data_IF_884901634589
#
_entry.id   IF_884901634589
#
_cell.length_a   1.000
_cell.length_b   1.000
_cell.length_c   1.000
_cell.angle_alpha   90.00
_cell.angle_beta   90.00
_cell.angle_gamma   90.00
#
_symmetry.space_group_name_H-M   'P 1'
#
loop_
_entity.id
_entity.type
_entity.pdbx_description
1 polymer ?
#
# COMPACT_ATOMS: atom_id res chain seq x y z
N UNK A 1 9.91 -0.50 -56.23
CA UNK A 1 8.92 -1.80 -55.71
C UNK A 1 9.44 -0.85 -53.78
N UNK A 2 8.80 -0.31 -53.47
CA UNK A 2 8.94 -0.08 -51.96
C UNK A 2 7.68 -0.36 -51.85
N UNK A 3 8.67 -1.03 -50.55
CA UNK A 3 7.98 -1.60 -49.37
C UNK A 3 7.72 -1.19 -48.22
N UNK A 4 6.90 -0.09 -48.30
CA UNK A 4 6.41 0.12 -47.02
C UNK A 4 4.83 -0.52 -46.30
N UNK A 5 5.71 -1.26 -45.91
CA UNK A 5 4.55 -1.98 -44.88
C UNK A 5 3.98 -1.40 -43.56
N UNK A 6 3.04 -0.54 -43.67
CA UNK A 6 2.27 -0.12 -42.08
C UNK A 6 1.85 -1.29 -41.30
N UNK A 7 2.82 -1.22 -40.35
CA UNK A 7 2.68 -2.27 -39.24
C UNK A 7 1.73 -1.48 -38.53
N UNK A 8 0.40 -2.36 -38.55
CA UNK A 8 -0.89 -2.35 -37.60
C UNK A 8 -0.10 -2.17 -36.19
N UNK A 9 -0.25 -0.86 -35.61
CA UNK A 9 0.03 -0.74 -34.22
C UNK A 9 -1.58 -1.31 -33.51
N UNK A 10 -0.55 -2.46 -32.69
CA UNK A 10 -1.78 -3.56 -32.32
C UNK A 10 -1.82 -2.96 -31.18
N UNK A 11 -3.13 -2.57 -30.73
CA UNK A 11 -3.59 -1.60 -29.56
C UNK A 11 -3.54 -2.62 -28.17
N UNK A 12 -2.86 -2.61 -27.49
CA UNK A 12 -3.08 -3.51 -26.12
C UNK A 12 -4.02 -3.16 -25.57
N UNK A 13 -5.01 -4.23 -25.45
CA UNK A 13 -5.90 -4.18 -24.49
C UNK A 13 -6.16 -3.84 -23.47
N UNK A 14 -5.74 -4.03 -22.99
CA UNK A 14 -4.79 -3.36 -21.24
C UNK A 14 -3.31 -3.00 -21.37
N UNK A 15 -3.01 -1.52 -20.44
CA UNK A 15 -1.82 -1.42 -20.51
C UNK A 15 -1.87 -0.42 -19.19
N UNK A 16 -1.25 -0.79 -18.10
CA UNK A 16 -0.39 -0.14 -17.27
C UNK A 16 0.59 1.14 -16.84
N UNK A 17 1.03 0.20 -17.64
CA UNK A 17 2.69 0.73 -17.92
C UNK A 17 2.42 2.22 -18.37
N UNK A 18 2.98 3.50 -17.89
CA UNK A 18 3.10 4.49 -18.60
C UNK A 18 4.44 5.26 -19.08
N UNK A 19 4.42 6.42 -20.21
CA UNK A 19 5.63 6.36 -21.25
C UNK A 19 6.57 6.99 -20.27
N UNK A 20 6.53 7.49 -18.74
CA UNK A 20 7.76 7.96 -17.91
C UNK A 20 8.21 6.65 -17.20
N UNK A 21 7.40 5.85 -17.06
CA UNK A 21 7.81 4.38 -15.95
C UNK A 21 9.38 4.32 -16.41
N UNK A 22 9.97 3.53 -15.46
CA UNK A 22 11.07 3.20 -15.49
C UNK A 22 11.67 1.84 -16.15
N UNK A 23 12.50 1.79 -17.01
CA UNK A 23 12.54 0.22 -18.22
C UNK A 23 13.35 -0.66 -17.23
N UNK A 24 12.63 -1.37 -16.32
CA UNK A 24 13.45 -2.21 -15.92
C UNK A 24 12.90 -3.82 -16.37
N UNK A 25 13.55 -5.11 -15.64
CA UNK A 25 12.52 -6.35 -16.44
C UNK A 25 11.00 -6.33 -15.52
N UNK A 26 10.90 -6.06 -14.80
CA UNK A 26 9.38 -6.23 -13.80
C UNK A 26 8.27 -5.18 -15.02
N UNK A 27 8.65 -4.29 -15.29
CA UNK A 27 8.06 -3.24 -15.75
C UNK A 27 7.56 -3.62 -17.03
N UNK A 28 8.71 -4.02 -17.83
CA UNK A 28 8.53 -4.47 -19.06
C UNK A 28 7.25 -5.86 -19.38
N UNK A 29 7.14 -6.30 -18.23
CA UNK A 29 6.56 -7.63 -17.80
C UNK A 29 5.33 -7.31 -17.76
N UNK A 30 4.90 -6.66 -17.03
CA UNK A 30 3.70 -5.78 -16.79
C UNK A 30 2.65 -4.97 -18.23
N UNK A 31 3.73 -4.92 -19.52
CA UNK A 31 3.26 -4.16 -21.08
C UNK A 31 2.19 -4.89 -21.17
N UNK A 32 0.79 -4.66 -21.39
CA UNK A 32 -0.39 -5.55 -21.88
C UNK A 32 -0.89 -6.30 -21.27
N UNK A 33 -0.48 -6.15 -19.65
CA UNK A 33 -1.23 -6.76 -18.44
C UNK A 33 -2.55 -6.05 -18.37
N UNK A 34 -3.66 -6.74 -17.61
CA UNK A 34 -4.53 -6.18 -17.08
C UNK A 34 -4.17 -6.02 -15.59
N UNK A 35 -2.97 -5.02 -14.99
CA UNK A 35 -3.28 -4.75 -13.46
C UNK A 35 -4.15 -3.85 -12.79
N UNK A 36 -4.57 -4.47 -11.59
CA UNK A 36 -5.95 -4.34 -11.39
C UNK A 36 -5.37 -3.42 -9.63
N UNK A 37 -5.49 -2.34 -8.97
CA UNK A 37 -5.39 -1.58 -7.93
C UNK A 37 -6.43 -2.54 -7.00
N UNK A 38 -6.61 -3.27 -5.66
CA UNK A 38 -7.97 -3.71 -4.81
C UNK A 38 -8.07 -2.74 -3.59
N UNK A 39 -7.88 -1.09 -4.66
CA UNK A 39 -8.27 -0.13 -3.42
C UNK A 39 -8.84 1.21 -3.77
N UNK A 40 -10.06 1.81 -3.05
CA UNK A 40 -10.21 3.12 -2.94
C UNK A 40 -9.77 4.22 -2.54
N UNK A 41 -8.41 4.31 -1.99
CA UNK A 41 -7.31 4.92 -1.73
C UNK A 41 -6.54 5.83 -3.34
N UNK A 42 -7.11 7.38 -2.73
CA UNK A 42 -6.77 7.60 -3.82
C UNK A 42 -4.85 8.04 -3.82
N UNK A 43 -4.58 8.10 -2.84
CA UNK A 43 -2.82 8.24 -3.08
C UNK A 43 -2.41 7.17 -3.25
N UNK A 44 -2.53 5.88 -2.80
CA UNK A 44 -2.09 4.37 -3.59
C UNK A 44 -1.95 5.04 -5.14
N UNK A 45 -3.17 4.97 -5.49
CA UNK A 45 -3.23 5.62 -7.04
C UNK A 45 -2.05 6.69 -7.95
N UNK A 46 -2.41 7.77 -6.66
CA UNK A 46 -1.12 8.56 -7.23
C UNK A 46 0.12 8.32 -7.00
N UNK A 47 0.20 7.53 -6.03
CA UNK A 47 1.57 7.07 -5.73
C UNK A 47 2.28 5.93 -7.42
N UNK A 48 1.47 5.13 -7.43
CA UNK A 48 1.76 4.20 -8.53
C UNK A 48 1.25 5.02 -10.13
N UNK A 49 0.93 6.30 -10.23
CA UNK A 49 1.14 7.01 -11.39
C UNK A 49 2.64 7.68 -11.01
N UNK A 50 2.98 8.21 -9.95
CA UNK A 50 4.10 8.95 -9.80
C UNK A 50 5.05 8.19 -10.45
N UNK A 51 5.60 6.79 -10.03
CA UNK A 51 6.15 5.76 -10.18
C UNK A 51 5.93 4.83 -12.13
N UNK A 52 4.86 5.19 -12.77
CA UNK A 52 4.71 5.16 -14.02
C UNK A 52 4.12 3.79 -14.39
N UNK A 53 2.88 3.48 -13.38
CA UNK A 53 1.76 2.40 -13.43
C UNK A 53 0.67 3.20 -13.08
N UNK A 54 -0.10 2.83 -13.89
CA UNK A 54 -2.02 3.30 -14.05
C UNK A 54 -2.59 2.03 -13.56
N UNK A 55 -2.71 1.08 -13.06
CA UNK A 55 -3.51 -0.23 -12.71
C UNK A 55 -5.13 0.51 -13.00
N UNK A 56 -5.70 -0.68 -13.55
CA UNK A 56 -7.53 -0.26 -13.12
C UNK A 56 -8.14 -0.62 -11.88
N UNK A 57 -8.82 0.58 -11.17
CA UNK A 57 -9.28 0.88 -9.77
C UNK A 57 -10.37 -0.02 -9.55
N UNK A 58 -10.56 -0.83 -9.41
CA UNK A 58 -11.29 -2.39 -8.47
C UNK A 58 -11.24 -2.06 -6.93
N UNK A 59 -12.17 -1.19 -6.41
CA UNK A 59 -12.07 -1.52 -4.50
C UNK A 59 -12.61 -2.62 -4.08
N UNK A 60 -11.82 -3.45 -3.03
CA UNK A 60 -12.71 -4.53 -2.19
C UNK A 60 -13.77 -4.51 -1.74
N UNK A 61 -14.45 -5.67 -1.59
CA UNK A 61 -15.69 -5.58 -0.97
C UNK A 61 -15.61 -6.38 0.25
N UNK A 62 -14.51 -6.72 0.76
CA UNK A 62 -13.96 -7.94 1.79
C UNK A 62 -14.26 -6.75 3.01
N UNK A 63 -15.06 -7.77 4.08
CA UNK A 63 -15.49 -6.41 5.13
C UNK A 63 -14.37 -6.59 6.63
N UNK A 64 -13.52 -6.22 6.38
CA UNK A 64 -12.23 -5.90 7.08
C UNK A 64 -12.48 -6.30 8.90
N UNK A 65 -12.99 -7.95 8.71
CA UNK A 65 -13.78 -8.50 9.79
C UNK A 65 -12.12 -9.29 10.47
N UNK A 66 -11.06 -9.14 10.25
CA UNK A 66 -10.03 -9.61 11.00
C UNK A 66 -10.10 -8.87 12.70
N UNK A 67 -9.68 -9.84 13.09
CA UNK A 67 -9.03 -8.96 14.39
C UNK A 67 -7.68 -9.10 14.58
N UNK A 68 -7.32 -7.68 14.63
CA UNK A 68 -5.45 -7.53 15.68
C UNK A 68 -5.22 -8.44 16.10
N UNK A 69 -6.06 -8.84 17.19
CA UNK A 69 -5.67 -9.47 18.51
C UNK A 69 -5.20 -10.69 18.33
N UNK A 70 -6.04 -11.55 17.22
CA UNK A 70 -5.47 -12.66 16.79
C UNK A 70 -4.55 -13.23 16.21
N UNK A 71 -3.45 -12.11 15.76
CA UNK A 71 -1.93 -11.94 15.58
C UNK A 71 -0.76 -12.22 16.33
N UNK A 72 0.01 -13.17 16.25
CA UNK A 72 0.99 -12.99 17.39
C UNK A 72 2.00 -11.74 17.23
N UNK A 73 2.34 -12.04 15.72
CA UNK A 73 2.82 -10.41 15.62
C UNK A 73 1.60 -9.67 15.08
N UNK A 74 1.43 -8.03 15.58
CA UNK A 74 0.17 -7.48 14.53
C UNK A 74 0.89 -6.73 14.00
N UNK A 75 2.23 -7.02 13.15
CA UNK A 75 2.39 -6.47 11.58
C UNK A 75 2.21 -7.18 10.65
N UNK A 76 1.74 -8.64 11.11
CA UNK A 76 1.13 -9.29 10.05
C UNK A 76 -0.21 -9.25 10.08
N UNK A 77 -0.85 -8.25 10.53
CA UNK A 77 -2.27 -7.94 10.71
C UNK A 77 -2.66 -7.24 8.96
N UNK A 78 -1.82 -6.12 8.92
CA UNK A 78 -2.33 -5.45 7.54
C UNK A 78 -1.46 -6.45 6.39
N UNK A 79 -0.76 -7.15 6.28
CA UNK A 79 -1.06 -8.41 5.08
C UNK A 79 -1.66 -8.88 5.38
N UNK A 80 -2.57 -9.68 6.44
CA UNK A 80 -3.22 -10.68 5.59
C UNK A 80 -5.34 -9.44 5.38
N UNK A 81 -4.93 -8.24 5.98
CA UNK A 81 -6.26 -7.55 5.54
C UNK A 81 -5.84 -7.28 3.85
N UNK A 82 -4.46 -7.20 3.51
CA UNK A 82 -4.03 -6.84 2.43
C UNK A 82 -4.56 -8.11 1.44
N UNK A 83 -4.00 -9.09 1.91
CA UNK A 83 -4.28 -10.22 1.11
C UNK A 83 -5.75 -10.64 1.01
N UNK A 84 -6.48 -10.63 1.48
CA UNK A 84 -8.12 -10.78 1.49
C UNK A 84 -8.54 -10.02 0.71
N UNK A 85 -8.05 -8.44 0.39
CA UNK A 85 -8.78 -7.23 -0.20
C UNK A 85 -8.34 -8.02 -1.81
N UNK A 86 -7.43 -8.17 -2.35
CA UNK A 86 -6.67 -9.01 -3.42
C UNK A 86 -7.18 -9.97 -3.94
N UNK A 87 -7.27 -11.14 -2.79
CA UNK A 87 -8.00 -12.60 -3.22
C UNK A 87 -9.30 -12.14 -3.86
N UNK A 88 -10.22 -11.50 -2.69
CA UNK A 88 -11.38 -11.09 -3.52
C UNK A 88 -12.10 -10.53 -4.41
N UNK A 89 -11.37 -9.43 -5.08
CA UNK A 89 -11.13 -8.84 -6.48
C UNK A 89 -11.01 -9.65 -7.51
N UNK A 90 -9.59 -10.25 -6.96
CA UNK A 90 -9.12 -11.67 -8.34
C UNK A 90 -10.30 -12.60 -8.45
N UNK A 91 -10.35 -13.15 -7.56
CA UNK A 91 -11.94 -14.14 -7.50
C UNK A 91 -12.89 -13.75 -7.44
N UNK A 92 -13.63 -12.33 -7.39
CA UNK A 92 -14.85 -11.67 -8.20
C UNK A 92 -14.59 -11.90 -9.80
N UNK A 93 -13.51 -11.34 -10.11
CA UNK A 93 -13.42 -10.51 -11.35
C UNK A 93 -13.13 -11.86 -12.11
N UNK A 94 -13.02 -12.76 -12.21
CA UNK A 94 -11.91 -14.10 -12.52
C UNK A 94 -13.89 -14.47 -12.65
N UNK A 95 -14.85 -14.74 -11.90
CA UNK A 95 -16.02 -14.80 -11.73
C UNK A 95 -16.86 -14.56 -13.33
N UNK A 96 -16.79 -12.89 -13.20
CA UNK A 96 -17.70 -11.98 -13.72
C UNK A 96 -17.17 -11.72 -14.92
N UNK A 97 -15.65 -12.10 -14.97
CA UNK A 97 -15.64 -12.09 -16.98
C UNK A 97 -14.17 -13.43 -16.89
N UNK A 98 -14.40 -14.43 -16.96
CA UNK A 98 -13.39 -15.41 -16.88
C UNK A 98 -12.45 -14.88 -18.25
N UNK A 99 -12.94 -14.33 -19.60
CA UNK A 99 -12.23 -13.89 -20.86
C UNK A 99 -11.54 -12.41 -20.47
N UNK A 100 -11.81 -11.85 -19.43
CA UNK A 100 -10.62 -10.70 -19.52
C UNK A 100 -10.25 -10.86 -17.63
N UNK A 101 -10.15 -11.86 -17.09
CA UNK A 101 -9.69 -12.12 -16.03
C UNK A 101 -8.22 -11.37 -15.66
N UNK A 102 -7.89 -10.39 -14.71
CA UNK A 102 -6.78 -9.53 -14.22
C UNK A 102 -5.69 -10.74 -14.52
N UNK A 103 -4.43 -10.27 -14.74
CA UNK A 103 -3.33 -10.59 -14.41
C UNK A 103 -2.65 -10.74 -13.53
N UNK A 104 -2.94 -9.63 -12.52
CA UNK A 104 -2.18 -9.01 -11.44
C UNK A 104 -3.08 -8.20 -10.70
N UNK A 105 -3.52 -8.19 -9.44
CA UNK A 105 -4.41 -7.61 -8.26
C UNK A 105 -3.29 -7.06 -7.30
N UNK A 106 -3.61 -5.70 -6.92
CA UNK A 106 -2.53 -5.19 -5.61
C UNK A 106 -3.60 -5.19 -5.20
N UNK A 107 -3.38 -5.63 -3.37
CA UNK A 107 -3.83 -5.29 -2.28
C UNK A 107 -2.87 -4.42 -1.67
N UNK A 108 -3.47 -3.69 -0.48
CA UNK A 108 -2.50 -2.90 0.54
C UNK A 108 -3.46 -2.64 1.51
N UNK A 109 -2.80 -2.75 2.68
CA UNK A 109 -3.42 -2.26 3.96
C UNK A 109 -2.35 -1.27 4.83
N UNK A 110 -2.96 -0.25 5.50
CA UNK A 110 -2.03 0.44 6.25
C UNK A 110 -2.29 1.01 8.00
N UNK A 111 -1.88 0.09 8.39
CA UNK A 111 -1.94 0.92 9.97
C UNK A 111 -0.82 2.06 10.81
N UNK A 112 -1.57 2.51 11.84
CA UNK A 112 -0.46 3.04 12.66
C UNK A 112 -0.23 2.46 14.00
N UNK A 113 1.01 2.10 14.67
CA UNK A 113 1.24 1.75 16.02
C UNK A 113 1.76 2.82 16.65
N UNK A 114 1.50 2.93 17.96
CA UNK A 114 1.69 3.89 18.85
C UNK A 114 2.98 4.16 19.20
N UNK A 115 3.53 2.73 19.69
CA UNK A 115 4.56 2.60 20.27
C UNK A 115 5.37 2.03 19.00
N UNK A 116 7.36 1.73 18.23
CA UNK A 116 7.92 1.12 17.92
C UNK A 116 7.95 -0.15 18.62
N UNK A 117 8.41 -1.18 18.15
CA UNK A 117 8.91 -2.84 19.30
C UNK A 117 10.07 -2.41 18.83
N UNK A 118 11.52 -2.12 19.74
CA UNK A 118 12.78 -2.74 19.51
C UNK A 118 13.01 -3.21 18.40
N UNK A 119 14.32 -3.12 17.98
CA UNK A 119 14.89 -4.39 17.11
C UNK A 119 14.44 -4.98 15.77
N UNK A 120 12.66 -4.30 15.70
CA UNK A 120 12.58 -4.80 14.40
C UNK A 120 11.93 -3.82 13.26
N UNK A 121 12.82 -2.66 13.30
CA UNK A 121 13.02 -1.61 12.27
C UNK A 121 14.48 -1.72 11.03
N UNK A 122 14.66 -1.14 9.84
CA UNK A 122 15.45 -1.18 9.37
C UNK A 122 16.52 0.09 9.96
N UNK A 123 16.37 0.96 10.91
CA UNK A 123 16.20 1.89 11.49
C UNK A 123 15.79 0.87 13.00
N UNK A 124 17.19 0.50 14.11
CA UNK A 124 16.70 -0.01 15.12
C UNK A 124 16.54 1.49 16.68
N UNK A 125 15.42 1.30 16.73
CA UNK A 125 14.67 2.14 17.79
C UNK A 125 15.04 1.66 19.20
N UNK A 126 15.70 2.35 20.05
CA UNK A 126 16.37 2.21 21.36
C UNK A 126 15.29 2.66 22.30
N UNK A 127 14.12 2.26 23.17
CA UNK A 127 13.59 2.74 23.54
C UNK A 127 12.61 1.45 24.53
N UNK A 128 12.41 2.16 25.39
CA UNK A 128 11.33 0.53 26.73
C UNK A 128 10.63 0.12 25.57
N UNK A 129 10.77 -1.35 25.87
CA UNK A 129 8.91 -1.73 25.35
C UNK A 129 7.84 -1.24 25.79
N UNK A 130 7.03 -1.21 25.45
CA UNK A 130 5.90 -0.56 25.69
C UNK A 130 4.83 -1.32 24.34
N UNK A 131 3.85 -1.91 25.24
CA UNK A 131 2.52 -2.44 24.10
C UNK A 131 2.14 -1.71 23.30
N UNK A 132 2.20 -2.09 22.03
CA UNK A 132 1.79 -1.27 20.82
C UNK A 132 0.29 -1.69 20.63
N UNK A 133 -0.20 -0.17 20.51
CA UNK A 133 -2.38 -0.44 20.16
C UNK A 133 -2.03 0.21 18.55
N UNK A 134 -3.18 -0.70 17.73
CA UNK A 134 -3.41 0.24 16.74
C UNK A 134 -4.25 1.40 16.69
N UNK A 135 -3.58 2.17 15.84
CA UNK A 135 -4.77 3.57 15.51
C UNK A 135 -5.27 3.44 14.18
N UNK A 136 -6.39 3.27 13.71
CA UNK A 136 -6.65 2.80 12.64
C UNK A 136 -7.32 4.90 12.12
N UNK A 137 -8.63 4.60 11.45
CA UNK A 137 -9.09 6.29 11.05
C UNK A 137 -9.38 6.71 12.17
N UNK A 138 -9.67 7.47 12.35
CA UNK A 138 -10.07 8.15 13.68
C UNK A 138 -11.56 7.91 13.66
N UNK A 139 -12.79 8.05 14.60
CA UNK A 139 -14.31 8.27 13.98
C UNK A 139 -15.02 9.30 13.82
N UNK A 140 -14.08 10.43 14.51
CA UNK A 140 -14.81 11.79 14.61
C UNK A 140 -13.44 13.13 15.19
N UNK A 141 -13.66 14.41 15.30
CA UNK A 141 -12.74 14.99 15.62
C UNK A 141 -12.31 15.13 16.67
N UNK A 142 -12.97 14.74 17.64
CA UNK A 142 -12.49 14.57 18.99
C UNK A 142 -12.00 12.80 19.27
N UNK A 143 -11.67 11.91 18.58
CA UNK A 143 -11.11 10.83 18.66
C UNK A 143 -9.50 11.53 17.67
N UNK A 144 -9.95 12.11 16.58
CA UNK A 144 -8.67 12.76 16.17
C UNK A 144 -7.76 13.53 17.02
N UNK A 145 -8.31 14.08 17.90
CA UNK A 145 -6.99 14.67 18.41
C UNK A 145 -6.58 14.11 19.68
N UNK A 146 -7.57 13.21 20.09
CA UNK A 146 -7.08 11.78 21.03
C UNK A 146 -5.97 11.13 20.16
N UNK A 147 -5.78 10.72 19.69
CA UNK A 147 -4.83 10.19 18.62
C UNK A 147 -3.62 11.21 18.62
N UNK A 148 -4.07 12.52 18.47
CA UNK A 148 -2.21 13.34 18.32
C UNK A 148 -1.98 13.79 19.12
N UNK A 149 -2.82 13.87 20.30
CA UNK A 149 -2.00 13.87 21.55
C UNK A 149 -1.21 12.60 22.26
N UNK A 150 -1.79 11.73 21.62
CA UNK A 150 -0.52 10.40 22.28
C UNK A 150 0.01 10.27 21.61
N UNK A 151 0.31 10.71 20.21
CA UNK A 151 1.60 10.94 19.65
C UNK A 151 2.34 12.12 19.42
N UNK A 152 1.85 13.21 20.00
CA UNK A 152 2.75 14.44 19.97
C UNK A 152 4.07 14.11 20.78
N UNK A 153 4.69 14.41 20.43
CA UNK A 153 6.09 14.31 21.29
C UNK A 153 6.65 12.90 20.97
N UNK A 154 6.37 12.34 20.25
CA UNK A 154 6.47 10.47 20.21
C UNK A 154 7.46 9.88 19.32
N UNK A 155 7.67 8.52 19.27
CA UNK A 155 7.42 8.23 17.85
C UNK A 155 6.63 7.27 17.42
N UNK A 156 5.96 6.80 16.54
CA UNK A 156 4.72 5.64 15.95
C UNK A 156 5.40 5.05 14.69
N UNK A 157 5.15 4.32 14.44
CA UNK A 157 5.23 2.87 13.37
C UNK A 157 4.08 2.78 12.36
N UNK A 158 4.07 3.43 11.54
CA UNK A 158 3.37 2.72 10.42
C UNK A 158 3.71 2.04 9.45
N UNK A 159 2.88 0.70 9.36
CA UNK A 159 2.98 -0.68 8.58
C UNK A 159 2.22 -0.41 7.78
N UNK A 160 2.68 -1.06 6.32
CA UNK A 160 1.88 -1.00 5.00
C UNK A 160 1.91 -2.84 4.43
N UNK A 161 1.24 -3.53 4.28
CA UNK A 161 1.24 -4.58 3.67
C UNK A 161 1.14 -4.15 2.60
N UNK A 162 1.17 -4.85 1.47
CA UNK A 162 0.96 -5.31 0.31
C UNK A 162 1.31 -6.80 -0.09
N UNK A 163 0.10 -7.20 -1.09
CA UNK A 163 -0.29 -8.39 -1.51
C UNK A 163 -0.35 -8.32 -2.79
N UNK A 164 0.07 -9.37 -4.14
CA UNK A 164 -0.09 -9.52 -5.10
C UNK A 164 -0.66 -10.96 -5.50
N UNK A 165 -1.52 -11.08 -6.33
CA UNK A 165 -2.68 -12.12 -6.32
C UNK A 165 -2.51 -12.15 -7.95
N UNK A 166 -1.46 -13.19 -8.69
CA UNK A 166 -1.34 -13.47 -9.60
C UNK A 166 -1.73 -14.52 -10.72
N UNK A 167 -1.98 -14.69 -11.64
CA UNK A 167 -2.78 -15.99 -12.23
C UNK A 167 -1.82 -17.04 -12.37
N UNK A 168 -2.01 -18.29 -11.97
CA UNK A 168 -0.85 -19.36 -12.36
C UNK A 168 -1.95 -20.24 -13.10
N UNK A 169 -1.04 -21.59 -13.66
CA UNK A 169 -1.94 -23.00 -14.45
C UNK A 169 -2.12 -23.81 -13.22
N UNK A 170 -1.25 -23.55 -11.58
CA UNK A 170 -1.63 -24.56 -11.27
C UNK A 170 -3.21 -24.23 -10.22
N UNK A 171 -3.48 -25.42 -9.66
CA UNK A 171 -4.79 -24.45 -8.57
C UNK A 171 -4.13 -24.24 -7.48
N UNK A 172 -4.88 -23.86 -7.23
CA UNK A 172 -6.43 -22.73 -7.15
C UNK A 172 -6.31 -21.74 -8.63
N UNK A 173 -5.11 -21.35 -9.06
CA UNK A 173 -5.08 -20.95 -10.42
C UNK A 173 -4.81 -19.36 -10.16
N UNK A 174 -4.25 -19.37 -8.76
CA UNK A 174 -3.81 -18.11 -8.84
C UNK A 174 -2.18 -18.63 -7.24
N UNK A 175 -1.28 -17.81 -7.55
CA UNK A 175 -0.37 -17.28 -6.52
C UNK A 175 -0.49 -15.83 -5.40
N UNK A 176 -0.33 -16.58 -4.11
CA UNK A 176 -0.55 -15.07 -3.41
C UNK A 176 1.05 -14.84 -2.95
N UNK A 177 1.96 -13.55 -3.29
CA UNK A 177 2.78 -13.27 -2.40
C UNK A 177 3.16 -11.73 -1.83
N UNK A 178 3.00 -11.75 -0.39
CA UNK A 178 3.46 -10.66 0.29
C UNK A 178 4.56 -10.26 0.89
N UNK A 179 4.78 -8.63 1.20
CA UNK A 179 5.52 -7.76 1.55
C UNK A 179 4.57 -7.16 3.04
N UNK A 180 5.75 -6.73 3.76
CA UNK A 180 5.17 -5.83 4.66
C UNK A 180 6.30 -4.61 4.71
N UNK A 181 6.43 -3.35 4.75
CA UNK A 181 6.75 -2.03 5.35
C UNK A 181 6.66 -1.43 6.23
N UNK A 182 7.84 -1.25 6.89
CA UNK A 182 7.51 -0.44 8.01
C UNK A 182 8.38 1.03 8.25
N UNK A 183 7.63 1.96 9.09
CA UNK A 183 8.35 3.24 8.92
C UNK A 183 8.27 4.32 10.44
N UNK A 184 9.18 4.40 10.80
CA UNK A 184 9.00 5.24 11.79
C UNK A 184 8.58 6.76 11.64
N UNK A 185 8.30 7.35 12.33
CA UNK A 185 7.09 9.17 12.28
C UNK A 185 7.59 9.54 13.54
N UNK A 186 8.44 10.75 13.88
CA UNK A 186 8.74 11.06 14.60
C UNK A 186 7.73 12.48 14.97
N UNK A 187 6.68 12.67 15.61
CA UNK A 187 6.39 13.88 16.33
C UNK A 187 7.12 14.80 16.70
N UNK A 188 6.73 16.37 16.39
CA UNK A 188 7.52 16.96 16.82
C UNK A 188 6.60 17.65 18.36
N UNK A 189 7.06 18.47 19.18
CA UNK A 189 6.64 18.60 19.76
C UNK A 189 5.84 19.83 20.19
N UNK A 190 4.72 19.57 19.59
CA UNK A 190 3.08 20.53 18.67
C UNK A 190 2.54 21.10 20.11
N UNK A 191 2.67 22.27 20.37
CA UNK A 191 1.55 22.83 21.20
C UNK A 191 0.00 22.50 20.61
N UNK A 192 -1.09 22.53 22.05
CA UNK A 192 -2.67 22.23 21.73
C UNK A 192 -2.88 22.72 20.84
N UNK A 193 -3.00 24.43 20.53
CA UNK A 193 -3.57 24.97 19.87
C UNK A 193 -3.06 24.83 17.86
N UNK A 194 -1.92 24.03 17.80
CA UNK A 194 -1.48 23.77 16.46
C UNK A 194 -2.44 22.18 16.04
N UNK A 195 -2.73 21.57 17.11
CA UNK A 195 -3.53 20.04 16.67
C UNK A 195 -4.64 20.34 16.62
N UNK A 196 -5.04 21.15 17.52
CA UNK A 196 -6.71 21.92 17.46
C UNK A 196 -6.96 22.39 16.34
N UNK A 197 -6.21 23.26 15.24
CA UNK A 197 -6.34 23.81 14.19
C UNK A 197 -5.84 22.58 13.22
N UNK A 198 -5.27 21.70 13.37
CA UNK A 198 -5.06 20.53 12.39
C UNK A 198 -6.19 19.49 12.49
N UNK A 199 -6.75 19.03 13.47
CA UNK A 199 -7.78 18.23 13.70
C UNK A 199 -9.37 19.13 12.92
N UNK A 200 -9.53 21.09 12.93
CA UNK A 200 -10.52 21.23 12.59
C UNK A 200 -10.44 21.26 10.67
N UNK A 201 -9.12 21.08 10.23
CA UNK A 201 -8.84 21.02 8.80
C UNK A 201 -9.69 19.97 8.27
N UNK A 202 -9.41 18.72 9.18
CA UNK A 202 -10.35 17.66 9.01
C UNK A 202 -8.80 16.67 7.73
N UNK A 203 -8.10 17.10 7.77
CA UNK A 203 -7.34 16.18 6.98
C UNK A 203 -6.95 15.28 7.52
N UNK A 204 -6.64 14.53 8.44
CA UNK A 204 -6.85 13.47 9.72
C UNK A 204 -7.78 12.60 9.09
N UNK A 205 -9.04 12.62 9.02
CA UNK A 205 -10.17 12.03 9.33
C UNK A 205 -10.11 10.60 8.09
N UNK A 206 -9.47 10.79 7.04
CA UNK A 206 -9.53 9.29 6.43
C UNK A 206 -8.11 8.92 6.53
N UNK A 207 -7.73 9.04 7.33
CA UNK A 207 -6.14 8.32 7.56
C UNK A 207 -5.81 7.50 8.88
N UNK A 208 -5.02 6.12 8.62
CA UNK A 208 -4.40 5.99 9.71
C UNK A 208 -3.46 6.72 11.37
N UNK A 209 -3.94 6.83 12.28
CA UNK A 209 -3.58 7.54 12.94
C UNK A 209 -4.07 9.26 13.25
N UNK A 210 -5.09 9.27 12.16
CA UNK A 210 -5.42 10.42 12.08
C UNK A 210 -4.50 12.01 11.55
N UNK A 211 -3.15 11.57 10.73
CA UNK A 211 -2.62 12.45 10.32
C UNK A 211 -1.91 12.13 8.98
N UNK A 212 -1.58 13.48 8.55
CA UNK A 212 -1.46 13.66 6.82
C UNK A 212 0.45 13.83 7.12
N UNK A 213 1.74 12.63 6.60
CA UNK A 213 2.62 13.54 6.33
C UNK A 213 3.09 14.28 5.15
N UNK A 214 1.67 14.21 4.38
CA UNK A 214 1.70 15.09 3.24
C UNK A 214 0.66 16.06 3.30
N UNK A 215 0.81 17.60 3.09
CA UNK A 215 0.05 18.48 3.23
C UNK A 215 0.47 19.25 4.72
N UNK A 216 -0.99 19.44 5.19
CA UNK A 216 -0.73 20.33 6.55
C UNK A 216 -0.34 19.63 7.78
N UNK A 217 -0.01 18.34 7.82
CA UNK A 217 -0.17 17.37 9.07
C UNK A 217 1.34 17.26 8.94
N UNK A 218 2.57 17.52 7.62
CA UNK A 218 3.65 17.91 7.77
C UNK A 218 4.37 18.84 8.53
N UNK A 219 3.47 19.64 8.93
CA UNK A 219 3.82 20.43 10.32
C UNK A 219 3.80 19.95 11.84
N UNK A 220 3.12 18.99 11.69
CA UNK A 220 3.40 18.09 12.94
C UNK A 220 4.61 17.04 13.12
N UNK A 221 4.99 16.76 12.44
CA UNK A 221 6.17 15.94 11.57
C UNK A 221 7.58 15.94 11.85
N UNK A 222 8.52 15.82 13.01
CA UNK A 222 9.77 16.05 13.01
C UNK A 222 10.55 15.45 11.73
N UNK A 223 10.52 14.22 12.10
CA UNK A 223 11.20 13.24 11.11
C UNK A 223 10.25 12.12 10.64
N UNK A 224 10.98 11.43 9.69
CA UNK A 224 10.55 10.07 8.89
C UNK A 224 11.83 9.58 8.57
N UNK A 225 11.41 7.94 9.27
CA UNK A 225 13.19 7.45 9.07
C UNK A 225 12.42 5.53 8.64
N UNK A 226 12.52 5.48 7.26
CA UNK A 226 11.87 4.42 6.42
C UNK A 226 11.39 5.22 5.12
N UNK A 227 10.75 4.76 4.66
CA UNK A 227 9.81 4.75 3.41
C UNK A 227 8.62 5.95 3.29
N UNK A 228 8.71 7.19 2.82
CA UNK A 228 8.05 8.53 2.92
C UNK A 228 6.70 7.35 2.46
N UNK A 229 6.69 6.78 1.28
CA UNK A 229 5.31 6.21 0.20
C UNK A 229 4.64 5.49 1.45
N UNK A 230 5.55 4.82 2.13
CA UNK A 230 5.00 3.84 3.03
C UNK A 230 3.99 4.90 3.70
N UNK A 231 4.06 5.41 4.38
CA UNK A 231 3.33 6.66 5.44
C UNK A 231 2.63 7.37 5.14
N UNK A 232 2.65 7.74 3.77
CA UNK A 232 1.76 8.06 2.98
C UNK A 232 0.70 7.26 2.57
N UNK A 233 0.56 5.84 2.14
CA UNK A 233 0.27 4.45 2.56
C UNK A 233 0.07 3.68 1.09
N UNK A 234 1.41 3.45 0.50
CA UNK A 234 1.91 2.61 -0.20
C UNK A 234 3.68 2.65 -0.50
N UNK A 235 3.88 1.52 0.04
CA UNK A 235 5.67 1.36 0.17
C UNK A 235 5.99 1.39 -0.91
N UNK A 236 6.12 2.19 -2.00
CA UNK A 236 6.61 2.52 -3.24
C UNK A 236 7.92 2.05 -3.83
N UNK A 237 8.74 2.00 -2.41
CA UNK A 237 10.48 1.56 -2.79
C UNK A 237 10.39 0.18 -2.90
N UNK A 238 9.76 -0.93 -1.69
CA UNK A 238 9.96 -2.29 -1.44
C UNK A 238 8.80 -2.54 -3.02
N UNK A 239 7.95 -2.09 -2.72
CA UNK A 239 6.73 -2.68 -3.56
C UNK A 239 7.15 -2.94 -4.98
N UNK A 240 8.28 -1.92 -5.89
CA UNK A 240 9.10 -1.95 -7.10
C UNK A 240 10.30 -3.36 -6.78
N UNK A 241 11.02 -3.01 -6.19
CA UNK A 241 11.92 -4.26 -5.69
C UNK A 241 11.54 -5.38 -5.55
N UNK A 242 9.93 -5.55 -4.75
CA UNK A 242 9.42 -7.00 -4.81
C UNK A 242 8.89 -7.68 -6.07
N UNK A 243 8.32 -6.58 -6.73
CA UNK A 243 8.02 -7.01 -7.96
C UNK A 243 9.46 -7.15 -9.10
N UNK A 244 9.91 -6.80 -8.99
CA UNK A 244 12.01 -7.49 -9.53
C UNK A 244 12.33 -8.59 -8.77
N UNK A 245 11.89 -8.83 -7.44
CA UNK A 245 12.38 -9.96 -7.07
C UNK A 245 11.48 -11.08 -7.27
N UNK A 246 10.29 -10.91 -7.84
CA UNK A 246 9.05 -12.36 -8.25
C UNK A 246 9.25 -11.94 -10.10
N UNK A 247 9.50 -11.17 -10.66
CA UNK A 247 9.92 -11.38 -12.30
C UNK A 247 10.97 -12.38 -12.09
N UNK A 248 12.84 -12.16 -11.31
CA UNK A 248 13.75 -12.69 -11.11
C UNK A 248 13.66 -14.48 -10.67
N UNK A 249 12.64 -14.62 -9.70
CA UNK A 249 12.58 -16.22 -8.92
C UNK A 249 11.64 -16.50 -9.38
N UNK A 250 10.03 -16.07 -9.72
CA UNK A 250 8.88 -17.05 -10.34
C UNK A 250 8.86 -17.11 -11.60
N UNK A 251 8.97 -18.38 -11.98
CA UNK A 251 9.05 -18.77 -13.86
C UNK A 251 7.49 -18.85 -14.15
N UNK A 252 6.62 -18.45 -13.33
CA UNK A 252 5.58 -18.21 -13.67
C UNK A 252 4.81 -16.66 -13.40
N UNK A 253 5.59 -16.05 -13.46
CA UNK A 253 5.28 -14.67 -12.97
C UNK A 253 4.77 -13.96 -14.22
N UNK A 254 3.04 -13.95 -14.60
CA UNK A 254 3.29 -12.80 -15.88
C UNK A 254 3.19 -13.71 -17.33
N UNK A 255 3.29 -14.89 -16.98
CA UNK A 255 4.04 -15.48 -18.67
C UNK A 255 2.54 -16.49 -19.03
N UNK A 256 1.79 -16.07 -18.79
CA UNK A 256 0.54 -16.31 -19.57
C UNK A 256 -0.18 -15.95 -20.23
#
# INVERSE_FOLDING_TARGET
MNFFRSGKIELLKHNCVLSHALNTPSIKALVGKKVVLASNSPRRKEILRTFGLEPEIVPSTFEETLSHTDFEDVHEYPVATASHKAVEVYERLVRENPDDAPDLVIGADTVVLTHPSPGVSSSPFQGPFIRQDILEKPDDKEDNLRMLLDLNGSVCEVVTGVSLVYTVLEAPGYKIKSIEERTLVYFADNEKQLLEAYVNSEEGLDRAGGFAVQGLGGVLIRKVDGDYHNVVGFPAASFFKFLEVLNEEETDFLEL
#
